data_IF_179498815735
#
_entry.id   IF_179498815735
#
_cell.length_a   1.000
_cell.length_b   1.000
_cell.length_c   1.000
_cell.angle_alpha   90.00
_cell.angle_beta   90.00
_cell.angle_gamma   90.00
#
_symmetry.space_group_name_H-M   'P 1'
#
loop_
_entity.id
_entity.type
_entity.pdbx_description
1 polymer ?
#
# COMPACT_ATOMS: atom_id res chain seq x y z
N UNK A 1 -3.57 -14.03 -41.26
CA UNK A 1 -2.93 -12.69 -40.90
C UNK A 1 -2.48 -12.89 -39.90
N UNK A 2 -1.42 -12.22 -39.48
CA UNK A 2 -0.71 -12.24 -38.04
C UNK A 2 -0.32 -11.31 -37.34
N UNK A 3 -1.20 -10.99 -36.64
CA UNK A 3 -1.26 -9.15 -35.79
C UNK A 3 -0.03 -9.49 -34.77
N UNK A 4 1.09 -8.27 -34.75
CA UNK A 4 2.06 -8.61 -34.16
C UNK A 4 1.95 -8.02 -32.96
N UNK A 5 2.53 -8.58 -31.94
CA UNK A 5 1.98 -8.82 -30.54
C UNK A 5 3.21 -7.81 -29.63
N UNK A 6 4.13 -7.87 -30.63
CA UNK A 6 5.45 -7.12 -30.28
C UNK A 6 5.40 -5.74 -29.39
N UNK A 7 4.00 -4.75 -29.75
CA UNK A 7 4.23 -3.59 -29.17
C UNK A 7 3.99 -3.62 -27.91
N UNK A 8 4.07 -4.35 -26.96
CA UNK A 8 4.46 -4.60 -25.17
C UNK A 8 4.94 -3.20 -25.17
N UNK A 9 4.63 -1.66 -25.63
CA UNK A 9 4.96 -0.42 -24.60
C UNK A 9 5.94 -0.43 -24.17
N UNK A 10 7.01 -0.02 -24.01
CA UNK A 10 8.35 -0.09 -23.08
C UNK A 10 7.45 1.80 -22.51
N UNK A 11 7.13 1.57 -21.28
CA UNK A 11 6.79 3.28 -20.99
C UNK A 11 7.87 3.79 -20.78
N UNK A 12 7.49 5.64 -21.09
CA UNK A 12 8.53 6.19 -21.08
C UNK A 12 9.13 6.20 -20.30
N UNK A 13 10.15 5.50 -19.83
CA UNK A 13 11.13 5.55 -18.47
C UNK A 13 11.45 7.43 -18.17
N UNK A 14 10.97 7.59 -17.35
CA UNK A 14 11.73 9.35 -17.09
C UNK A 14 12.93 8.82 -16.82
N UNK A 15 13.71 10.01 -17.38
CA UNK A 15 15.11 9.94 -16.94
C UNK A 15 15.54 10.92 -15.84
N UNK A 16 15.96 9.88 -15.16
CA UNK A 16 16.68 10.84 -13.82
C UNK A 16 18.14 11.15 -13.97
N UNK A 17 18.65 12.45 -14.01
CA UNK A 17 19.86 12.86 -13.70
C UNK A 17 20.60 12.61 -12.34
N UNK A 18 21.39 12.18 -12.00
CA UNK A 18 21.96 12.54 -10.76
C UNK A 18 23.25 13.62 -10.72
N UNK A 19 22.32 14.59 -9.43
CA UNK A 19 23.16 15.57 -9.55
C UNK A 19 24.45 15.38 -8.12
N UNK A 20 24.15 14.56 -7.36
CA UNK A 20 25.19 14.78 -6.40
C UNK A 20 24.71 13.28 -5.64
N UNK A 21 25.66 12.94 -5.19
CA UNK A 21 25.70 11.42 -4.22
C UNK A 21 26.53 11.58 -2.75
N UNK A 22 26.12 11.83 -1.91
CA UNK A 22 26.91 11.47 -0.28
C UNK A 22 26.66 9.72 -0.21
N UNK A 23 27.46 9.36 0.74
CA UNK A 23 27.62 7.94 0.81
C UNK A 23 27.86 8.26 2.61
N UNK A 24 27.10 7.70 3.65
CA UNK A 24 26.93 7.91 5.05
C UNK A 24 27.54 5.96 5.40
N UNK A 25 28.40 5.86 5.90
CA UNK A 25 28.43 4.05 6.19
C UNK A 25 29.02 4.55 7.62
N UNK A 26 27.39 3.60 8.88
CA UNK A 26 27.07 3.47 9.69
C UNK A 26 26.77 1.91 10.14
N UNK A 27 28.35 1.36 11.62
CA UNK A 27 27.96 0.29 12.33
C UNK A 27 28.48 -0.40 10.36
N UNK A 28 27.42 -1.92 10.49
CA UNK A 28 27.54 -2.68 9.09
C UNK A 28 26.40 -2.18 7.95
N UNK A 29 26.14 -0.85 7.89
CA UNK A 29 25.03 -0.16 6.60
C UNK A 29 25.41 0.58 6.36
N UNK A 30 24.97 0.60 4.74
CA UNK A 30 25.40 1.93 3.72
C UNK A 30 24.13 2.50 3.47
N UNK A 31 24.26 4.15 3.58
CA UNK A 31 23.20 5.03 3.23
C UNK A 31 23.92 5.33 2.11
N UNK A 32 23.19 6.04 0.93
CA UNK A 32 23.28 6.46 -0.55
C UNK A 32 22.05 7.82 -0.52
N UNK A 33 22.90 8.94 -0.35
CA UNK A 33 21.64 10.01 -0.29
C UNK A 33 22.22 10.92 -1.77
N UNK A 34 21.02 10.37 -2.60
CA UNK A 34 21.63 10.99 -3.88
C UNK A 34 20.39 12.26 -4.22
N UNK A 35 21.20 13.63 -4.71
CA UNK A 35 20.09 14.51 -5.19
C UNK A 35 19.95 14.19 -6.52
N UNK A 36 18.40 13.84 -7.09
CA UNK A 36 18.54 13.52 -8.61
C UNK A 36 17.58 14.80 -9.25
N UNK A 37 17.61 15.08 -10.32
CA UNK A 37 16.43 15.71 -11.37
C UNK A 37 15.24 14.99 -12.09
N UNK A 38 14.48 14.92 -12.41
CA UNK A 38 13.84 14.68 -13.68
C UNK A 38 12.98 16.02 -13.80
N UNK A 39 11.85 15.53 -14.89
CA UNK A 39 10.89 16.57 -15.91
C UNK A 39 10.19 16.95 -14.37
N UNK A 40 10.18 16.92 -13.75
CA UNK A 40 8.89 17.17 -12.45
C UNK A 40 10.30 17.81 -11.36
N UNK A 41 10.53 18.28 -11.49
CA UNK A 41 12.04 19.18 -10.84
C UNK A 41 13.28 17.98 -9.93
N UNK A 42 14.03 18.50 -8.78
CA UNK A 42 14.87 18.33 -8.17
C UNK A 42 14.09 16.95 -6.87
N UNK A 43 14.24 16.33 -6.33
CA UNK A 43 14.51 15.35 -5.26
C UNK A 43 15.48 14.23 -4.63
N UNK A 44 15.16 13.97 -3.25
CA UNK A 44 16.17 13.35 -2.48
C UNK A 44 15.60 11.93 -2.37
N UNK A 45 16.83 11.28 -2.56
CA UNK A 45 16.78 9.58 -2.72
C UNK A 45 17.42 8.65 -1.66
N UNK A 46 17.01 8.56 -0.83
CA UNK A 46 17.62 7.80 0.06
C UNK A 46 17.51 6.09 0.06
N UNK A 47 19.13 5.76 -0.16
CA UNK A 47 18.89 4.61 -0.18
C UNK A 47 19.64 4.01 1.13
N UNK A 48 18.99 2.72 1.41
CA UNK A 48 19.76 1.84 2.62
C UNK A 48 19.71 0.44 1.86
N UNK A 49 21.22 -0.03 2.31
CA UNK A 49 21.78 -1.33 1.79
C UNK A 49 22.53 -1.90 2.84
N UNK A 50 21.54 -3.31 2.99
CA UNK A 50 21.86 -3.69 3.83
C UNK A 50 22.77 -5.23 4.22
N UNK A 51 23.46 -5.62 5.13
CA UNK A 51 24.28 -6.79 4.22
C UNK A 51 23.92 -7.91 3.76
N UNK A 52 23.13 -8.44 3.32
CA UNK A 52 22.26 -9.10 3.13
C UNK A 52 21.93 -8.58 1.34
N UNK A 53 22.47 -7.44 1.21
CA UNK A 53 22.18 -6.53 -0.43
C UNK A 53 20.98 -6.12 -1.12
N UNK A 54 20.01 -6.05 0.08
CA UNK A 54 18.84 -5.54 0.19
C UNK A 54 18.79 -4.44 -0.06
N UNK A 55 17.81 -3.65 -0.85
CA UNK A 55 18.16 -2.35 -1.15
C UNK A 55 16.99 -1.47 -0.89
N UNK A 56 16.37 -1.02 0.40
CA UNK A 56 15.43 0.22 0.90
C UNK A 56 15.59 1.11 -0.01
N UNK A 57 14.47 1.74 -0.20
CA UNK A 57 14.53 3.62 -1.16
C UNK A 57 13.41 4.55 -0.80
N UNK A 58 13.63 5.30 0.09
CA UNK A 58 12.69 6.69 0.59
C UNK A 58 13.16 7.07 -0.66
N UNK A 59 12.44 8.06 -1.40
CA UNK A 59 12.31 9.27 -1.99
C UNK A 59 11.07 10.54 -1.47
N UNK A 60 12.14 11.52 -1.53
CA UNK A 60 11.48 12.56 -1.00
C UNK A 60 11.55 13.92 -2.13
N UNK A 61 10.59 15.00 -2.03
CA UNK A 61 11.16 16.65 -2.30
C UNK A 61 11.81 17.01 -1.98
N UNK A 62 12.20 18.12 -2.23
CA UNK A 62 13.33 19.27 -1.14
C UNK A 62 12.71 19.68 -0.24
N UNK A 63 11.70 19.88 -0.10
CA UNK A 63 10.46 20.87 0.87
C UNK A 63 10.29 19.49 1.90
N UNK A 64 10.24 18.28 1.95
CA UNK A 64 10.12 17.14 2.31
C UNK A 64 11.42 16.69 2.99
N UNK A 65 12.33 17.11 2.09
CA UNK A 65 13.77 16.49 2.70
C UNK A 65 14.81 17.58 3.69
N UNK A 66 13.61 18.58 3.60
CA UNK A 66 14.00 20.06 4.81
C UNK A 66 13.50 19.75 5.84
N UNK A 67 11.89 19.51 6.16
CA UNK A 67 11.20 18.92 6.79
C UNK A 67 11.48 17.99 8.02
N UNK A 68 12.07 17.02 6.89
CA UNK A 68 12.73 15.78 7.43
C UNK A 68 14.24 15.97 8.21
N UNK A 69 15.04 17.36 8.03
CA UNK A 69 16.46 17.80 8.60
C UNK A 69 15.86 18.30 10.11
N UNK A 70 14.60 18.92 10.02
CA UNK A 70 14.27 19.96 11.22
C UNK A 70 13.77 18.61 12.06
N UNK A 71 12.77 18.13 11.85
CA UNK A 71 12.03 16.68 12.87
C UNK A 71 13.34 15.80 12.83
N UNK A 72 14.66 15.19 12.10
CA UNK A 72 15.73 14.65 12.92
C UNK A 72 16.15 15.24 13.73
N UNK A 73 16.79 17.02 13.95
CA UNK A 73 17.82 17.66 14.80
C UNK A 73 16.53 17.19 16.12
N UNK A 74 15.49 17.73 15.91
CA UNK A 74 14.87 16.95 17.24
C UNK A 74 15.02 16.00 18.08
N UNK A 75 14.52 14.87 17.15
CA UNK A 75 14.88 13.44 17.92
C UNK A 75 16.24 13.51 18.00
N UNK A 76 17.24 14.21 17.70
CA UNK A 76 18.95 14.06 18.20
C UNK A 76 18.68 14.87 19.35
N UNK A 77 18.19 16.40 19.73
CA UNK A 77 18.50 16.53 20.90
C UNK A 77 17.60 15.77 21.88
N UNK A 78 16.22 14.94 21.95
CA UNK A 78 15.87 14.09 22.68
C UNK A 78 16.22 12.85 22.90
N UNK A 79 17.38 12.43 22.02
CA UNK A 79 18.41 11.37 21.84
C UNK A 79 19.40 11.59 22.98
N UNK A 80 20.22 12.68 22.76
CA UNK A 80 21.34 13.90 23.92
C UNK A 80 20.75 13.58 24.82
N UNK A 81 19.29 13.90 25.41
CA UNK A 81 18.28 14.12 26.53
C UNK A 81 18.13 12.93 27.76
N UNK A 82 18.87 11.62 26.52
CA UNK A 82 18.45 10.16 27.47
C UNK A 82 19.54 9.93 28.09
N UNK A 83 19.44 8.59 29.05
CA UNK A 83 21.06 8.17 29.56
C UNK A 83 20.86 7.41 28.90
N UNK A 84 22.30 6.55 29.38
CA UNK A 84 22.95 5.52 28.35
C UNK A 84 22.16 4.62 28.16
N UNK A 85 21.97 3.92 27.21
CA UNK A 85 21.35 2.79 26.38
C UNK A 85 21.55 1.46 27.96
N UNK A 86 20.45 0.94 28.25
CA UNK A 86 20.46 -0.08 29.28
C UNK A 86 19.48 -1.07 27.99
N UNK A 87 20.24 -2.44 28.26
CA UNK A 87 19.23 -3.58 27.50
C UNK A 87 17.93 -4.05 28.71
N UNK A 88 18.25 -3.51 29.90
CA UNK A 88 17.32 -3.90 31.12
C UNK A 88 15.97 -2.97 31.10
N UNK A 89 16.13 -1.79 30.99
CA UNK A 89 15.33 -0.74 30.98
C UNK A 89 14.37 -0.22 29.47
N UNK A 90 14.02 -1.35 28.96
CA UNK A 90 13.12 -0.75 27.34
C UNK A 90 11.44 -1.01 27.76
N UNK A 91 11.47 0.14 27.05
CA UNK A 91 9.90 0.21 27.10
C UNK A 91 9.13 -0.58 26.34
N UNK A 92 8.04 -1.15 26.33
CA UNK A 92 7.29 -1.88 25.76
C UNK A 92 6.77 -2.36 24.81
N UNK A 93 6.74 -1.53 23.88
CA UNK A 93 6.65 -1.51 22.14
C UNK A 93 8.31 -0.65 21.91
N UNK A 94 9.09 -0.81 22.98
CA UNK A 94 10.22 -0.17 22.18
C UNK A 94 10.71 1.21 21.36
N UNK A 95 9.63 2.03 22.33
CA UNK A 95 9.43 3.54 21.52
C UNK A 95 9.45 4.83 22.66
N UNK A 96 10.39 5.58 21.78
CA UNK A 96 10.83 6.56 23.02
C UNK A 96 10.42 8.17 22.01
N UNK A 97 10.35 8.24 20.56
CA UNK A 97 9.45 8.99 20.02
C UNK A 97 9.11 8.85 18.65
N UNK A 98 8.29 9.87 18.05
CA UNK A 98 7.51 9.35 17.18
C UNK A 98 7.48 11.16 16.54
N UNK A 99 7.50 11.49 15.27
CA UNK A 99 6.84 12.48 13.92
C UNK A 99 6.83 11.83 12.71
N UNK A 100 6.39 13.11 12.03
CA UNK A 100 4.94 12.71 10.91
C UNK A 100 5.27 13.54 9.82
N UNK A 101 5.50 13.74 8.79
CA UNK A 101 5.68 14.57 7.68
C UNK A 101 4.55 14.03 6.86
N UNK A 102 3.78 15.25 5.73
CA UNK A 102 2.31 14.68 5.03
C UNK A 102 3.31 16.00 3.94
N UNK A 103 3.52 15.10 2.78
CA UNK A 103 3.54 16.06 1.71
C UNK A 103 3.51 15.20 0.11
N UNK A 104 3.29 15.80 -0.46
CA UNK A 104 3.14 14.79 -2.32
C UNK A 104 2.30 13.90 -2.48
N UNK A 105 0.91 13.80 -1.42
CA UNK A 105 0.52 12.31 -0.75
C UNK A 105 1.40 11.25 -0.83
N UNK A 106 2.13 11.21 0.04
CA UNK A 106 2.92 10.79 0.72
C UNK A 106 3.13 10.95 2.55
N UNK A 107 3.22 10.23 3.75
CA UNK A 107 3.51 10.08 4.35
C UNK A 107 4.81 9.51 5.17
N UNK A 108 5.57 10.09 6.04
CA UNK A 108 6.82 9.87 6.50
C UNK A 108 6.80 9.77 7.51
N UNK A 109 7.06 8.51 8.08
CA UNK A 109 7.07 8.70 9.97
C UNK A 109 8.35 8.18 10.05
N UNK A 110 8.83 8.88 11.26
CA UNK A 110 10.02 9.25 12.33
C UNK A 110 10.28 8.60 13.24
N UNK A 111 10.02 6.97 13.80
CA UNK A 111 9.96 6.38 14.59
C UNK A 111 11.23 6.09 15.79
N UNK A 112 11.62 7.21 16.16
CA UNK A 112 13.09 6.65 17.33
C UNK A 112 12.58 5.45 18.49
N UNK A 113 13.37 4.92 17.96
CA UNK A 113 13.56 3.25 19.05
C UNK A 113 14.51 3.06 19.81
N UNK A 114 14.40 1.99 20.65
CA UNK A 114 15.62 1.20 21.31
C UNK A 114 15.24 -0.38 21.88
N UNK A 115 15.95 -1.16 21.15
CA UNK A 115 15.92 -2.43 21.15
C UNK A 115 17.17 -2.74 22.20
N UNK A 116 17.31 -3.79 22.51
CA UNK A 116 18.69 -4.14 23.23
C UNK A 116 19.89 -4.59 22.75
N UNK A 117 19.72 -3.96 21.33
CA UNK A 117 21.25 -3.97 20.77
C UNK A 117 21.31 -2.19 20.54
N UNK A 118 20.63 -1.33 20.85
CA UNK A 118 21.20 0.18 20.80
C UNK A 118 19.65 0.83 20.86
N UNK A 119 19.61 2.15 20.10
CA UNK A 119 18.68 3.14 19.53
C UNK A 119 19.16 3.36 18.35
N UNK A 120 17.57 3.21 17.64
CA UNK A 120 17.80 3.79 16.07
C UNK A 120 16.54 4.45 15.73
N UNK A 121 16.59 5.05 14.34
CA UNK A 121 15.65 5.85 13.92
C UNK A 121 14.59 5.11 12.77
N UNK A 122 13.53 4.30 13.02
CA UNK A 122 12.87 4.06 12.07
C UNK A 122 12.08 4.81 11.11
N UNK A 123 12.46 5.23 10.12
CA UNK A 123 11.82 5.87 8.96
C UNK A 123 11.36 5.19 7.89
N UNK A 124 9.65 5.38 8.09
CA UNK A 124 8.87 4.78 6.85
C UNK A 124 8.05 5.45 6.11
N UNK A 125 8.74 5.60 4.64
CA UNK A 125 7.41 6.12 3.44
C UNK A 125 6.39 5.70 3.58
N UNK A 126 5.09 5.77 3.03
CA UNK A 126 4.16 5.54 3.42
C UNK A 126 3.51 6.12 1.53
N UNK A 127 3.61 5.89 0.46
CA UNK A 127 3.24 5.83 -0.76
C UNK A 127 1.90 5.37 -0.96
N UNK A 128 1.47 5.61 -1.77
CA UNK A 128 -0.39 4.82 -2.44
C UNK A 128 -0.35 3.40 -1.73
N UNK A 129 -0.44 3.62 -0.34
CA UNK A 129 -0.89 2.63 0.20
C UNK A 129 0.66 1.33 0.18
N UNK A 130 1.80 1.62 -0.45
CA UNK A 130 2.59 0.77 -0.54
C UNK A 130 3.56 1.49 0.87
N UNK A 131 3.96 0.85 1.78
CA UNK A 131 5.26 1.30 2.85
C UNK A 131 6.60 0.70 2.52
N UNK A 132 7.25 1.40 2.57
CA UNK A 132 8.70 1.19 2.45
C UNK A 132 9.46 1.63 3.52
N UNK A 133 10.43 1.14 4.56
CA UNK A 133 11.23 1.45 5.27
C UNK A 133 12.46 1.37 5.32
N UNK A 134 13.51 2.11 6.43
CA UNK A 134 14.74 1.87 6.37
C UNK A 134 14.84 2.31 7.46
N UNK A 135 16.45 2.06 8.37
CA UNK A 135 16.34 1.45 9.53
C UNK A 135 18.02 2.25 10.09
N UNK A 136 18.26 3.27 10.86
CA UNK A 136 19.45 4.21 10.95
C UNK A 136 19.34 4.07 11.73
N UNK A 137 20.74 3.47 12.11
CA UNK A 137 21.65 3.64 14.08
C UNK A 137 21.78 4.87 14.26
N UNK A 138 21.26 5.41 15.86
CA UNK A 138 21.08 6.14 16.46
C UNK A 138 22.40 6.97 15.98
N UNK A 139 23.68 6.59 16.16
CA UNK A 139 24.75 7.21 15.80
C UNK A 139 25.04 8.06 14.14
N UNK A 140 24.08 7.50 13.87
CA UNK A 140 24.19 7.51 12.51
C UNK A 140 23.40 9.04 12.02
N UNK A 141 22.71 9.68 13.29
CA UNK A 141 21.27 10.15 12.99
C UNK A 141 22.18 11.70 13.17
N UNK A 142 23.26 11.48 13.38
CA UNK A 142 23.90 13.06 13.42
C UNK A 142 24.72 13.63 11.61
N UNK A 143 24.94 12.41 11.43
CA UNK A 143 25.58 12.37 9.53
C UNK A 143 24.53 12.56 8.88
N UNK A 144 23.25 12.18 8.95
CA UNK A 144 22.20 11.73 7.86
C UNK A 144 21.72 13.46 8.25
N UNK A 145 21.56 14.15 9.25
CA UNK A 145 21.31 15.70 9.52
C UNK A 145 22.22 16.45 8.65
N UNK A 146 23.59 16.63 8.85
CA UNK A 146 24.24 17.07 7.81
C UNK A 146 24.36 16.47 6.56
N UNK A 147 24.26 15.93 6.15
CA UNK A 147 24.45 15.06 5.10
C UNK A 147 22.91 15.35 4.15
N UNK A 148 21.88 15.75 4.87
CA UNK A 148 20.94 16.22 3.80
C UNK A 148 21.20 17.83 4.17
N UNK A 149 21.79 18.97 4.85
CA UNK A 149 21.72 20.09 4.74
C UNK A 149 22.84 20.57 4.09
N UNK A 150 23.65 20.07 3.75
CA UNK A 150 25.17 19.89 2.74
C UNK A 150 24.40 19.89 1.37
N UNK A 151 24.00 18.80 1.09
CA UNK A 151 23.03 18.33 0.02
C UNK A 151 21.89 19.25 -0.65
N UNK A 152 21.34 19.67 0.16
CA UNK A 152 19.99 20.64 0.24
C UNK A 152 21.16 22.17 -0.02
N UNK A 153 21.87 22.73 0.55
CA UNK A 153 22.75 23.79 0.49
C UNK A 153 23.65 24.03 -1.14
N UNK A 154 23.94 23.26 -1.46
CA UNK A 154 25.13 23.11 -2.22
C UNK A 154 24.22 22.57 -4.00
N UNK A 155 23.23 22.39 -3.82
CA UNK A 155 22.62 21.51 -4.92
C UNK A 155 20.71 21.95 -5.29
N UNK A 156 20.17 23.03 -4.19
CA UNK A 156 19.07 23.42 -4.06
C UNK A 156 18.85 24.60 -4.04
N UNK A 157 17.74 25.50 -5.07
CA UNK A 157 17.86 26.72 -4.95
C UNK A 157 16.27 27.22 -4.43
N UNK A 158 15.76 28.05 -4.17
CA UNK A 158 14.85 28.68 -3.64
C UNK A 158 13.72 28.51 -4.33
N UNK A 159 13.79 28.13 -5.83
CA UNK A 159 12.85 27.48 -7.06
C UNK A 159 12.64 26.07 -6.08
N UNK A 160 13.54 25.44 -6.26
CA UNK A 160 13.10 23.56 -5.58
C UNK A 160 12.38 23.54 -4.17
N UNK A 161 12.47 24.27 -3.58
CA UNK A 161 11.92 24.88 -2.05
C UNK A 161 10.23 25.28 -2.66
N UNK A 162 10.15 26.17 -3.18
CA UNK A 162 8.58 27.02 -3.84
C UNK A 162 8.07 25.26 -4.67
N UNK A 163 9.04 24.71 -4.95
CA UNK A 163 8.87 23.50 -6.37
C UNK A 163 7.76 22.93 -5.42
N UNK A 164 6.72 22.87 -4.69
CA UNK A 164 5.50 22.16 -4.62
C UNK A 164 4.93 21.77 -5.97
N UNK A 165 5.35 20.25 -6.26
CA UNK A 165 4.63 19.65 -7.09
C UNK A 165 3.19 19.12 -6.69
N UNK A 166 2.64 20.25 -7.02
CA UNK A 166 0.60 19.80 -6.64
C UNK A 166 0.25 18.95 -7.74
N UNK A 167 0.54 17.43 -7.16
CA UNK A 167 -0.32 16.65 -8.06
C UNK A 167 -2.07 16.76 -7.59
N UNK A 168 -2.99 17.35 -8.84
CA UNK A 168 -4.35 17.68 -8.51
C UNK A 168 -4.78 16.67 -7.34
N UNK A 169 -5.61 17.93 -6.05
CA UNK A 169 -6.04 16.98 -5.19
C UNK A 169 -7.18 15.85 -5.33
N UNK A 170 -6.74 14.84 -4.45
CA UNK A 170 -7.25 13.41 -4.47
C UNK A 170 -8.89 13.76 -4.38
N UNK A 171 -9.85 13.73 -5.55
CA UNK A 171 -11.22 13.84 -5.50
C UNK A 171 -11.80 12.68 -4.90
N UNK A 172 -13.16 12.45 -3.76
CA UNK A 172 -13.52 11.50 -3.11
C UNK A 172 -14.81 11.66 -4.23
N UNK A 173 -15.31 10.38 -4.45
CA UNK A 173 -17.06 9.99 -4.79
C UNK A 173 -17.61 9.00 -3.60
N UNK A 174 -18.51 9.80 -3.01
CA UNK A 174 -19.50 8.25 -2.01
C UNK A 174 -20.52 7.96 -2.65
N UNK A 175 -20.73 6.55 -2.77
CA UNK A 175 -21.89 5.90 -3.75
C UNK A 175 -22.53 5.02 -2.90
N UNK A 176 -23.33 5.27 -2.43
CA UNK A 176 -23.97 4.28 -0.75
C UNK A 176 -23.03 4.04 0.06
N UNK A 177 -22.35 2.37 0.00
CA UNK A 177 -21.57 2.05 0.94
C UNK A 177 -20.47 1.49 0.17
N UNK A 178 -19.84 2.39 -0.62
CA UNK A 178 -18.93 2.17 -1.48
C UNK A 178 -18.09 3.90 -1.13
N UNK A 179 -16.76 3.84 -0.99
CA UNK A 179 -16.15 5.38 -1.17
C UNK A 179 -15.18 5.26 -2.24
N UNK A 180 -15.37 6.35 -3.53
CA UNK A 180 -14.11 6.04 -4.13
C UNK A 180 -13.11 7.19 -4.19
N UNK A 181 -11.62 6.62 -3.51
CA UNK A 181 -10.49 8.00 -3.93
C UNK A 181 -9.78 8.00 -5.44
N UNK A 182 -9.51 9.19 -5.95
CA UNK A 182 -9.27 9.62 -7.05
C UNK A 182 -7.69 10.11 -6.79
N UNK A 183 -6.82 9.56 -6.64
CA UNK A 183 -5.67 9.69 -6.34
C UNK A 183 -4.85 9.77 -7.52
N UNK A 184 -4.61 10.69 -7.82
CA UNK A 184 -3.55 11.58 -8.67
C UNK A 184 -2.17 11.16 -8.03
N UNK A 185 -1.36 10.20 -8.64
CA UNK A 185 0.40 9.79 -8.52
C UNK A 185 1.22 10.19 -9.37
N UNK A 186 2.34 10.03 -8.85
CA UNK A 186 3.59 9.69 -9.58
C UNK A 186 4.63 8.86 -9.12
N UNK A 187 5.17 8.36 -10.59
CA UNK A 187 6.67 7.06 -10.25
C UNK A 187 7.62 7.41 -11.48
N UNK A 188 8.50 6.80 -11.31
CA UNK A 188 9.29 6.58 -12.84
C UNK A 188 8.36 6.53 -14.16
N UNK A 189 7.16 6.32 -14.33
CA UNK A 189 6.82 5.88 -15.80
C UNK A 189 5.84 6.91 -16.12
N UNK A 190 5.55 8.40 -15.36
CA UNK A 190 4.82 9.45 -15.22
C UNK A 190 4.05 9.63 -14.07
N UNK A 191 3.17 10.30 -14.41
CA UNK A 191 1.54 10.73 -13.91
C UNK A 191 0.62 9.52 -13.95
N UNK A 192 -0.12 9.40 -12.75
CA UNK A 192 -1.12 8.19 -13.02
C UNK A 192 -2.33 8.84 -11.98
N UNK A 193 -3.73 8.12 -12.31
CA UNK A 193 -4.76 8.07 -11.74
C UNK A 193 -5.30 6.95 -11.15
N UNK A 194 -4.95 7.14 -9.88
CA UNK A 194 -5.10 5.50 -8.90
C UNK A 194 -7.01 5.86 -8.52
N UNK A 195 -7.90 4.89 -9.01
CA UNK A 195 -9.14 5.34 -7.82
C UNK A 195 -9.05 4.08 -7.34
N UNK A 196 -8.87 3.96 -6.58
CA UNK A 196 -9.66 2.90 -5.06
C UNK A 196 -11.41 3.33 -4.62
N UNK A 197 -11.52 1.91 -4.72
CA UNK A 197 -12.81 1.47 -4.01
C UNK A 197 -12.19 0.79 -2.17
N UNK A 198 -12.96 1.74 -1.57
CA UNK A 198 -13.26 0.89 -0.33
C UNK A 198 -14.87 0.77 0.33
N UNK A 199 -14.77 -0.49 0.35
CA UNK A 199 -15.97 -0.76 1.31
C UNK A 199 -15.85 -1.70 2.31
N UNK A 200 -16.17 -0.97 3.21
CA UNK A 200 -15.69 -1.69 4.98
C UNK A 200 -14.25 -1.58 4.99
N UNK A 201 -13.99 -2.94 5.45
CA UNK A 201 -12.44 -3.54 5.60
C UNK A 201 -12.09 -3.34 4.04
N UNK A 202 -12.30 -3.89 3.03
CA UNK A 202 -11.93 -4.14 1.74
C UNK A 202 -11.59 -2.80 0.71
N UNK A 203 -10.14 -3.09 0.44
CA UNK A 203 -9.79 -1.83 -0.61
C UNK A 203 -9.01 -2.67 -1.92
N UNK A 204 -9.76 -2.31 -2.62
CA UNK A 204 -9.14 -2.27 -4.17
C UNK A 204 -8.79 -1.29 -4.89
N UNK A 205 -7.74 -0.73 -5.84
CA UNK A 205 -7.45 0.15 -6.69
C UNK A 205 -6.83 -0.60 -8.19
N UNK A 206 -7.51 0.17 -9.15
CA UNK A 206 -6.85 0.48 -10.14
C UNK A 206 -6.24 1.78 -10.55
N UNK A 207 -4.82 1.84 -11.59
CA UNK A 207 -3.66 2.50 -11.84
C UNK A 207 -4.08 2.99 -13.52
N UNK A 208 -4.45 4.02 -13.64
CA UNK A 208 -4.38 4.50 -14.91
C UNK A 208 -3.24 5.20 -15.27
N UNK A 209 -2.37 5.10 -16.27
CA UNK A 209 -1.56 6.17 -16.70
C UNK A 209 -2.38 7.46 -17.55
N UNK A 210 -1.29 8.99 -17.68
CA UNK A 210 -1.52 10.09 -18.08
C UNK A 210 -2.40 10.42 -19.43
N UNK A 211 -1.25 9.21 -19.84
CA UNK A 211 -1.46 9.56 -21.63
C UNK A 211 -3.01 8.19 -21.85
N UNK A 212 -3.65 7.54 -20.89
CA UNK A 212 -5.09 7.18 -21.07
C UNK A 212 -5.98 7.90 -20.54
N UNK A 213 -6.23 8.85 -19.48
CA UNK A 213 -6.74 9.44 -19.06
C UNK A 213 -8.39 9.97 -19.78
N UNK A 214 -7.58 10.98 -20.97
CA UNK A 214 -8.43 11.26 -22.27
C UNK A 214 -9.38 10.15 -22.90
N UNK A 215 -8.68 9.26 -23.16
CA UNK A 215 -9.79 7.68 -23.88
C UNK A 215 -10.63 7.50 -22.25
N UNK A 216 -10.00 7.27 -21.16
CA UNK A 216 -11.13 6.51 -20.35
C UNK A 216 -12.08 7.83 -19.76
N UNK A 217 -11.93 9.05 -19.56
CA UNK A 217 -13.13 10.16 -19.95
C UNK A 217 -13.96 9.80 -21.02
N UNK A 218 -13.49 9.47 -22.05
CA UNK A 218 -14.64 9.77 -23.55
C UNK A 218 -15.25 7.99 -23.40
N UNK A 219 -14.76 6.81 -22.59
CA UNK A 219 -15.69 6.12 -22.35
C UNK A 219 -16.32 6.39 -21.39
N UNK A 220 -16.49 6.71 -20.35
CA UNK A 220 -17.21 7.27 -19.49
C UNK A 220 -18.54 8.32 -19.96
N UNK A 221 -18.03 9.40 -21.10
CA UNK A 221 -19.05 9.97 -21.68
C UNK A 221 -20.11 9.06 -22.43
N UNK A 222 -19.53 7.85 -23.48
CA UNK A 222 -19.86 7.12 -24.39
C UNK A 222 -20.83 5.67 -23.12
N UNK A 223 -20.40 5.67 -22.11
CA UNK A 223 -21.52 5.11 -20.87
C UNK A 223 -22.51 5.79 -20.68
N UNK A 224 -22.11 7.19 -19.82
CA UNK A 224 -23.20 8.11 -19.63
C UNK A 224 -23.75 8.74 -20.62
N UNK A 225 -23.74 8.67 -22.03
CA UNK A 225 -24.48 9.14 -23.00
C UNK A 225 -25.59 8.28 -23.44
N UNK A 226 -25.49 6.85 -22.85
CA UNK A 226 -26.48 5.97 -23.30
C UNK A 226 -27.76 6.24 -22.24
N UNK A 227 -28.99 7.24 -22.82
CA UNK A 227 -30.29 7.24 -21.58
C UNK A 227 -30.39 5.49 -20.96
N UNK A 228 -31.05 6.09 -19.55
CA UNK A 228 -31.47 4.69 -19.40
C UNK A 228 -32.07 3.53 -19.46
N UNK A 229 -31.68 2.44 -20.32
CA UNK A 229 -32.03 1.46 -21.24
C UNK A 229 -32.30 0.25 -20.69
N UNK A 230 -33.26 0.60 -19.37
CA UNK A 230 -33.74 -0.39 -18.41
C UNK A 230 -35.08 0.52 -17.48
N UNK A 231 -35.85 1.15 -18.40
CA UNK A 231 -37.11 1.69 -17.73
C UNK A 231 -38.07 -0.04 -18.11
N UNK A 232 -38.46 -0.51 -16.94
CA UNK A 232 -39.18 -1.44 -17.03
C UNK A 232 -40.76 -0.72 -17.14
N UNK A 233 -40.95 -1.46 -18.63
CA UNK A 233 -42.15 -1.17 -19.22
C UNK A 233 -43.49 -1.62 -18.11
N UNK A 234 -44.20 -1.69 -17.22
CA UNK A 234 -45.44 -2.03 -17.08
C UNK A 234 -46.73 -2.37 -17.92
N UNK A 235 -46.72 -3.44 -18.72
CA UNK A 235 -47.58 -3.61 -19.87
C UNK A 235 -48.69 -3.90 -19.31
N UNK A 236 -49.44 -2.94 -19.10
CA UNK A 236 -50.98 -3.07 -19.46
C UNK A 236 -52.02 -3.00 -20.31
N UNK A 237 -52.10 -4.80 -20.14
CA UNK A 237 -52.93 -4.99 -21.10
C UNK A 237 -54.39 -4.48 -22.27
N UNK A 238 -54.39 -4.74 -23.17
CA UNK A 238 -55.39 -4.83 -24.44
C UNK A 238 -55.71 -4.73 -25.47
N UNK A 239 -54.86 -5.70 -26.01
CA UNK A 239 -55.79 -6.92 -26.88
C UNK A 239 -55.38 -8.05 -27.63
N UNK A 240 -55.85 -9.12 -27.85
CA UNK A 240 -55.50 -10.08 -28.28
C UNK A 240 -55.15 -10.21 -30.34
N UNK A 241 -54.23 -10.38 -30.15
CA UNK A 241 -54.17 -11.05 -32.19
C UNK A 241 -53.36 -12.57 -32.21
N UNK A 242 -53.32 -13.56 -32.38
CA UNK A 242 -53.67 -14.49 -32.31
C UNK A 242 -52.54 -15.03 -33.59
N UNK A 243 -51.42 -15.55 -33.70
CA UNK A 243 -50.60 -15.66 -34.89
C UNK A 243 -49.09 -16.88 -34.21
N UNK A 244 -49.28 -17.74 -35.29
CA UNK A 244 -48.53 -19.17 -35.39
C UNK A 244 -47.45 -19.32 -33.91
N UNK A 245 -47.37 -20.32 -33.79
CA UNK A 245 -45.87 -20.73 -32.88
C UNK A 245 -44.94 -21.56 -33.79
N UNK A 246 -43.75 -21.75 -34.52
CA UNK A 246 -43.10 -22.33 -34.84
C UNK A 246 -42.09 -22.55 -33.95
N UNK A 247 -42.25 -23.68 -33.15
CA UNK A 247 -41.36 -24.73 -31.66
C UNK A 247 -40.29 -24.89 -32.15
N UNK A 248 -38.86 -23.78 -32.01
CA UNK A 248 -37.77 -24.43 -32.58
C UNK A 248 -37.31 -24.50 -31.08
N UNK A 249 -37.41 -25.88 -30.65
CA UNK A 249 -36.31 -26.38 -29.55
C UNK A 249 -35.15 -26.78 -29.35
N UNK A 250 -34.42 -25.42 -28.70
CA UNK A 250 -33.04 -25.89 -28.49
C UNK A 250 -32.86 -26.10 -26.99
N UNK A 251 -31.78 -27.59 -27.09
CA UNK A 251 -32.01 -28.21 -26.31
C UNK A 251 -30.59 -27.88 -25.50
N UNK A 252 -31.04 -27.50 -24.23
CA UNK A 252 -29.58 -27.62 -22.80
C UNK A 252 -29.73 -29.02 -22.41
N UNK A 253 -28.23 -29.24 -23.58
CA UNK A 253 -27.41 -30.43 -22.99
C UNK A 253 -26.74 -29.85 -21.82
N UNK A 254 -26.77 -30.22 -20.91
CA UNK A 254 -26.07 -30.29 -19.32
C UNK A 254 -25.24 -31.82 -19.40
N UNK A 255 -23.84 -30.83 -19.47
CA UNK A 255 -22.72 -31.75 -19.10
C UNK A 255 -22.38 -32.07 -17.92
N UNK A 256 -22.86 -33.06 -17.59
CA UNK A 256 -22.93 -33.81 -16.15
C UNK A 256 -21.76 -34.78 -15.67
N UNK A 257 -20.77 -34.15 -15.20
CA UNK A 257 -19.28 -35.10 -15.36
C UNK A 257 -20.09 -35.98 -14.69
N UNK A 258 -19.64 -37.49 -14.86
CA UNK A 258 -19.72 -38.26 -14.36
C UNK A 258 -18.60 -39.36 -14.10
N UNK A 259 -17.85 -39.87 -13.03
CA UNK A 259 -16.62 -40.34 -12.81
C UNK A 259 -16.99 -42.07 -12.78
N UNK A 260 -15.77 -42.43 -13.82
CA UNK A 260 -15.93 -44.18 -13.34
C UNK A 260 -14.97 -44.15 -12.38
N UNK A 261 -14.89 -45.57 -11.87
CA UNK A 261 -13.93 -45.99 -11.86
C UNK A 261 -13.56 -47.84 -11.95
N UNK A 262 -12.93 -48.81 -11.59
CA UNK A 262 -12.60 -50.17 -12.06
C UNK A 262 -11.61 -50.44 -13.05
N UNK A 263 -11.12 -51.49 -13.04
CA UNK A 263 -10.31 -52.47 -11.93
C UNK A 263 -9.05 -52.98 -12.28
N UNK A 264 -8.01 -53.61 -11.86
CA UNK A 264 -6.94 -54.72 -12.01
C UNK A 264 -6.67 -53.88 -13.34
N UNK A 265 -4.64 -54.74 -13.25
CA UNK A 265 -4.37 -55.73 -12.50
C UNK A 265 -2.40 -55.34 -12.85
N UNK A 266 -1.50 -55.43 -11.85
CA UNK A 266 -0.97 -56.12 -10.88
C UNK A 266 0.43 -56.29 -10.51
N UNK A 267 0.93 -56.90 -9.16
CA UNK A 267 2.26 -57.34 -8.46
C UNK A 267 3.31 -56.11 -7.82
N UNK A 268 2.81 -55.94 -6.87
CA UNK A 268 3.65 -56.07 -5.65
C UNK A 268 5.27 -56.97 -5.82
N UNK A 269 6.07 -56.36 -5.07
CA UNK A 269 6.01 -56.38 -3.84
C UNK A 269 6.73 -55.17 -3.09
N UNK A 270 6.70 -55.33 -1.20
CA UNK A 270 7.55 -54.45 -0.15
C UNK A 270 9.26 -53.13 -0.49
N UNK A 271 8.81 -52.84 0.53
CA UNK A 271 9.22 -53.04 2.03
C UNK A 271 8.39 -52.10 2.45
N UNK A 272 8.32 -51.99 4.00
CA UNK A 272 7.60 -51.74 4.95
C UNK A 272 9.19 -50.88 5.86
N UNK A 273 8.72 -49.33 6.45
CA UNK A 273 9.11 -49.61 7.84
C UNK A 273 7.93 -48.74 8.96
N UNK A 274 7.37 -49.11 9.47
CA UNK A 274 6.45 -48.43 10.26
C UNK A 274 6.96 -47.69 11.42
N UNK A 275 6.48 -46.49 12.00
CA UNK A 275 5.95 -46.07 13.09
C UNK A 275 5.17 -45.09 13.58
N UNK A 276 3.97 -45.68 14.39
CA UNK A 276 3.06 -44.95 15.14
C UNK A 276 2.59 -45.02 16.35
N UNK A 277 1.73 -43.98 16.81
CA UNK A 277 0.99 -44.30 17.77
C UNK A 277 -0.01 -42.66 18.35
N UNK A 278 -1.51 -42.71 18.87
CA UNK A 278 -1.96 -41.65 18.56
C UNK A 278 -2.73 -40.87 19.53
N UNK A 279 -4.09 -40.67 19.23
CA UNK A 279 -5.12 -39.55 20.57
C UNK A 279 -5.08 -38.35 20.09
N UNK A 280 -6.47 -37.70 19.94
CA UNK A 280 -7.63 -37.85 20.12
C UNK A 280 -8.95 -37.28 19.53
N UNK A 281 -9.98 -37.66 19.69
CA UNK A 281 -11.41 -36.69 19.24
C UNK A 281 -12.20 -36.57 20.63
N UNK A 282 -12.92 -35.27 19.66
CA UNK A 282 -14.03 -34.99 20.60
C UNK A 282 -14.38 -33.28 20.01
N UNK A 283 -15.22 -33.13 18.82
CA UNK A 283 -16.63 -33.05 18.94
C UNK A 283 -16.93 -31.76 19.66
N UNK A 284 -17.97 -30.32 18.75
CA UNK A 284 -18.75 -29.39 19.11
C UNK A 284 -19.97 -30.19 19.61
N UNK A 285 -21.11 -28.62 20.21
CA UNK A 285 -21.01 -27.48 20.50
C UNK A 285 -21.58 -27.40 21.81
N UNK A 286 -22.45 -26.53 22.36
CA UNK A 286 -23.42 -25.50 21.55
C UNK A 286 -23.62 -24.17 22.89
N UNK A 287 -24.80 -23.19 22.36
CA UNK A 287 -24.78 -22.05 23.38
C UNK A 287 -25.88 -22.47 24.54
N UNK A 288 -26.15 -21.73 25.50
CA UNK A 288 -27.30 -20.96 25.78
C UNK A 288 -27.14 -20.12 27.03
N UNK A 289 -28.86 -19.55 27.37
CA UNK A 289 -29.37 -18.30 28.29
C UNK A 289 -28.88 -18.51 29.53
N UNK A 290 -28.39 -17.09 30.35
CA UNK A 290 -28.96 -15.86 30.39
C UNK A 290 -30.06 -15.87 31.71
N UNK A 291 -30.53 -14.62 32.36
CA UNK A 291 -31.37 -14.42 34.27
C UNK A 291 -30.58 -15.37 35.00
N UNK A 292 -30.27 -15.10 35.85
CA UNK A 292 -30.96 -14.47 37.00
C UNK A 292 -30.28 -13.90 38.40
N UNK A 293 -30.43 -13.24 39.77
CA UNK A 293 -31.64 -12.57 40.07
C UNK A 293 -30.96 -11.06 40.46
N UNK A 294 -31.31 -10.86 41.95
CA UNK A 294 -31.65 -8.96 42.08
C UNK A 294 -31.84 -9.09 43.87
N UNK A 295 -32.26 -7.59 44.14
CA UNK A 295 -32.38 -6.92 45.51
C UNK A 295 -31.12 -6.62 46.45
N UNK A 296 -31.24 -5.37 46.84
CA UNK A 296 -31.04 -4.55 48.64
C UNK A 296 -30.11 -3.61 48.36
N UNK A 297 -30.22 -1.80 48.03
CA UNK A 297 -30.83 -1.05 48.47
C UNK A 297 -30.66 0.01 49.28
N UNK A 298 -30.56 0.90 49.78
CA UNK A 298 -30.14 1.84 50.80
C UNK A 298 -28.68 2.30 50.82
N UNK A 299 -27.54 2.94 50.92
CA UNK A 299 -28.27 4.29 51.70
C UNK A 299 -28.22 5.95 50.93
N UNK A 300 -28.60 6.74 51.23
CA UNK A 300 -28.61 7.93 50.72
C UNK A 300 -27.77 9.13 51.40
N UNK A 301 -26.99 10.07 51.03
CA UNK A 301 -26.02 11.16 50.98
C UNK A 301 -26.34 12.15 49.87
N UNK A 302 -26.78 13.76 50.03
CA UNK A 302 -26.90 14.68 49.48
C UNK A 302 -27.81 14.70 48.52
#
# INVERSE_FOLDING_TARGET
MSGNNEQRRRAPQIEEQELATKTIQVQNKRFYLDIKQNSRGRFIKITEVAVGGQKSRILMSIPAAQELREKLEKLLEVLNKLPPHDPKSLTADGLIESEAIARDNRRYYLDLRENERGRFLRMSMLSMGVRVQIALPADGISDMCSGIAELISDHCSDEDFAATFELPEAKVLFAGNKTFYFDVGSNRYGVFLRISELRANYRTAVTIPEHHWSRFRDILDELASKPDGTKLAEEKDGKQVRMTVNRVVRNSRQQKIQHPQHLLRSRLPLLWRSCSHPFSIFWFPPYLHLFHFCILRSFMLF
#
